data_IF_577884231646
#
_entry.id   IF_577884231646
#
_cell.length_a   1.000
_cell.length_b   1.000
_cell.length_c   1.000
_cell.angle_alpha   90.00
_cell.angle_beta   90.00
_cell.angle_gamma   90.00
#
_symmetry.space_group_name_H-M   'P 1'
#
loop_
_entity.id
_entity.type
_entity.pdbx_description
1 polymer ?
#
# COMPACT_ATOMS: atom_id res chain seq x y z
N UNK A 1 -3.26 -5.31 -2.48
CA UNK A 1 -2.09 -5.96 -1.65
C UNK A 1 -2.60 -5.77 -0.41
N UNK A 2 -3.46 -4.59 0.14
CA UNK A 2 -3.33 -4.81 1.69
C UNK A 2 -3.14 -6.01 2.87
N UNK A 3 -4.78 -6.87 2.07
CA UNK A 3 -4.86 -8.60 2.44
C UNK A 3 -3.66 -9.44 2.19
N UNK A 4 -3.41 -9.65 1.00
CA UNK A 4 -2.19 -10.34 0.86
C UNK A 4 -0.86 -10.23 1.49
N UNK A 5 -0.71 -8.47 1.52
CA UNK A 5 0.82 -7.94 2.43
C UNK A 5 0.78 -9.01 3.94
N UNK A 6 -0.75 -9.32 4.30
CA UNK A 6 -0.36 -9.49 5.93
C UNK A 6 0.45 -10.43 6.00
N UNK A 7 0.15 -11.78 5.05
CA UNK A 7 1.18 -13.23 5.24
C UNK A 7 2.70 -12.98 4.74
N UNK A 8 2.92 -11.56 4.57
CA UNK A 8 4.20 -11.51 4.43
C UNK A 8 5.15 -11.15 5.59
N UNK A 9 4.83 -11.09 6.99
CA UNK A 9 5.33 -11.54 8.53
C UNK A 9 4.15 -12.31 8.98
N UNK A 10 4.97 -13.41 9.81
CA UNK A 10 3.98 -14.38 11.08
C UNK A 10 3.21 -13.59 11.74
N UNK A 11 3.72 -12.53 12.15
CA UNK A 11 2.74 -11.98 13.10
C UNK A 11 1.86 -11.05 12.51
N UNK A 12 1.69 -10.93 11.31
CA UNK A 12 0.34 -10.09 11.00
C UNK A 12 -0.50 -11.05 9.97
N UNK A 13 0.01 -12.49 10.33
CA UNK A 13 -0.60 -13.34 9.30
C UNK A 13 -2.07 -14.01 9.70
N UNK A 14 -2.14 -13.92 10.92
CA UNK A 14 -3.19 -14.50 11.71
C UNK A 14 -4.53 -13.34 12.39
N UNK A 15 -4.19 -11.79 11.36
CA UNK A 15 -4.70 -10.68 11.57
C UNK A 15 -6.40 -10.57 11.21
N UNK A 16 -7.38 -11.05 11.86
CA UNK A 16 -8.94 -11.09 11.16
C UNK A 16 -9.36 -9.86 10.35
N UNK A 17 -9.86 -10.21 9.98
CA UNK A 17 -10.19 -9.42 8.34
C UNK A 17 -10.88 -8.06 8.37
N UNK A 18 -11.43 -8.07 8.99
CA UNK A 18 -12.03 -6.89 10.20
C UNK A 18 -10.75 -5.67 10.59
N UNK A 19 -10.01 -5.82 11.00
CA UNK A 19 -8.71 -5.50 11.00
C UNK A 19 -7.89 -5.00 9.85
N UNK A 20 -8.11 -5.86 9.09
CA UNK A 20 -7.78 -5.53 7.62
C UNK A 20 -8.09 -4.69 7.04
N UNK A 21 -9.45 -4.21 7.12
CA UNK A 21 -10.70 -3.88 6.62
C UNK A 21 -10.45 -2.37 6.91
N UNK A 22 -10.18 -1.90 8.34
CA UNK A 22 -10.17 -0.83 9.18
C UNK A 22 -8.50 -0.29 9.11
N UNK A 23 -7.92 -1.53 8.61
CA UNK A 23 -6.40 -0.78 8.39
C UNK A 23 -6.17 -0.48 6.92
N UNK A 24 -6.70 -0.80 6.05
CA UNK A 24 -6.99 -0.36 4.31
C UNK A 24 -7.78 0.54 4.50
N UNK A 25 -8.56 1.99 5.26
CA UNK A 25 -9.58 2.47 5.38
C UNK A 25 -8.82 3.36 5.67
N UNK A 26 -7.85 3.38 6.86
CA UNK A 26 -7.32 4.37 8.14
C UNK A 26 -6.06 4.75 7.05
N UNK A 27 -5.41 3.94 6.79
CA UNK A 27 -4.29 3.73 6.01
C UNK A 27 -4.23 4.92 4.15
N UNK A 28 -5.48 4.84 3.73
CA UNK A 28 -6.05 5.20 2.43
C UNK A 28 -6.01 6.74 2.84
N UNK A 29 -7.07 7.11 3.63
CA UNK A 29 -7.39 8.40 4.47
C UNK A 29 -5.39 9.09 5.05
N UNK A 30 -4.66 8.20 4.95
CA UNK A 30 -3.68 8.51 5.52
C UNK A 30 -2.64 9.20 3.63
N UNK A 31 -3.41 8.56 2.84
CA UNK A 31 -1.94 8.90 1.98
C UNK A 31 -2.77 10.30 1.31
N UNK A 32 -3.95 10.68 1.35
CA UNK A 32 -4.80 11.38 0.56
C UNK A 32 -4.59 12.86 1.68
N UNK A 33 -4.44 12.51 2.86
CA UNK A 33 -4.03 13.50 4.40
C UNK A 33 -2.23 14.30 3.87
N UNK A 34 -1.69 13.40 3.78
CA UNK A 34 -0.08 13.69 3.51
C UNK A 34 0.34 13.61 1.83
N UNK A 35 1.99 14.01 1.90
CA UNK A 35 2.37 13.70 0.54
C UNK A 35 2.75 12.36 0.16
N UNK A 36 1.43 11.92 -0.34
CA UNK A 36 1.52 10.31 -0.65
C UNK A 36 1.94 9.44 0.83
N UNK A 37 1.58 9.78 2.24
CA UNK A 37 1.20 8.80 3.20
C UNK A 37 2.52 8.82 3.34
N UNK A 38 3.60 8.95 3.29
CA UNK A 38 4.99 9.05 3.66
C UNK A 38 5.32 9.24 5.48
N UNK A 39 5.42 7.74 6.04
CA UNK A 39 5.58 7.78 7.62
C UNK A 39 4.27 7.98 8.07
N UNK A 40 3.03 8.51 7.70
CA UNK A 40 1.82 8.54 8.12
C UNK A 40 0.90 7.49 8.07
N UNK A 41 1.35 6.66 6.69
CA UNK A 41 1.15 5.24 6.52
C UNK A 41 0.84 4.14 7.50
N UNK A 42 1.90 4.41 7.68
CA UNK A 42 2.44 2.81 8.86
C UNK A 42 1.98 3.49 10.34
N UNK A 43 1.86 4.55 10.59
CA UNK A 43 1.39 5.07 11.99
C UNK A 43 -0.45 4.99 11.43
N UNK A 44 -0.99 4.99 10.78
CA UNK A 44 -2.25 4.72 10.62
C UNK A 44 -2.64 3.17 10.67
N UNK A 45 -1.96 2.37 9.90
CA UNK A 45 -2.08 1.28 10.53
C UNK A 45 -1.81 0.88 12.01
N UNK A 46 -0.90 1.19 11.99
CA UNK A 46 -0.50 0.93 14.05
C UNK A 46 -2.08 1.45 14.89
N UNK A 47 -2.21 2.15 13.86
CA UNK A 47 -3.42 3.20 15.32
C UNK A 47 -4.64 2.21 15.03
N UNK A 48 -4.98 1.49 13.51
CA UNK A 48 -6.03 0.68 13.34
C UNK A 48 -5.96 -0.93 13.86
N UNK A 49 -4.50 -1.26 13.68
CA UNK A 49 -4.60 -2.89 14.41
C UNK A 49 -4.38 -2.99 15.58
N UNK A 50 -4.02 -1.78 16.60
CA UNK A 50 -4.05 -1.67 18.22
C UNK A 50 -5.63 -1.42 18.48
N UNK A 51 -6.47 -1.42 17.75
CA UNK A 51 -8.20 -1.28 18.16
C UNK A 51 -8.32 -3.34 18.17
N UNK A 52 -7.60 -4.08 17.37
CA UNK A 52 -7.39 -5.64 17.56
C UNK A 52 -6.79 -6.23 18.26
N UNK A 53 -6.16 -5.44 19.32
CA UNK A 53 -4.81 -5.82 19.70
C UNK A 53 -3.93 -6.86 19.13
N UNK A 54 -3.46 -6.01 18.23
CA UNK A 54 -2.46 -6.69 17.38
C UNK A 54 -1.20 -5.54 18.04
N UNK A 55 0.23 -5.78 18.27
CA UNK A 55 1.13 -5.25 18.62
C UNK A 55 1.31 -4.43 17.72
N UNK A 56 2.09 -2.99 17.87
CA UNK A 56 2.49 -1.97 17.21
C UNK A 56 3.89 -2.04 16.68
N UNK A 57 4.80 -3.06 16.68
CA UNK A 57 6.21 -2.92 16.20
C UNK A 57 5.60 -4.24 14.55
N UNK A 58 4.99 -5.42 14.61
CA UNK A 58 4.58 -5.78 13.40
C UNK A 58 3.45 -5.36 12.85
N UNK A 59 2.77 -3.94 13.18
CA UNK A 59 1.82 -3.78 12.66
C UNK A 59 2.58 -2.22 11.80
N UNK A 60 3.34 -1.66 12.16
CA UNK A 60 4.46 -0.87 11.44
C UNK A 60 4.91 -1.16 10.89
N UNK A 61 5.88 -2.27 11.00
CA UNK A 61 6.98 -3.21 10.04
C UNK A 61 5.49 -3.32 8.53
N UNK A 62 4.83 -4.18 8.64
CA UNK A 62 3.53 -4.30 7.93
C UNK A 62 3.10 -3.01 7.43
N UNK A 63 2.60 -2.18 7.54
CA UNK A 63 2.76 -0.69 7.20
C UNK A 63 3.38 -0.32 6.43
N UNK A 64 4.85 -0.22 6.55
CA UNK A 64 6.45 0.06 5.86
C UNK A 64 6.42 -0.91 4.58
N UNK A 65 5.73 -1.87 4.79
CA UNK A 65 6.09 -3.28 3.70
C UNK A 65 5.30 -2.70 2.55
N UNK A 66 4.02 -2.54 3.45
CA UNK A 66 2.61 -2.10 2.31
C UNK A 66 2.92 -1.11 1.37
N UNK A 67 2.94 0.47 2.24
CA UNK A 67 3.37 1.46 1.50
C UNK A 67 4.34 1.43 0.63
N UNK A 68 5.67 0.83 1.11
CA UNK A 68 7.01 0.61 0.06
C UNK A 68 6.69 -0.17 -1.06
N UNK A 69 6.03 -1.38 -1.07
CA UNK A 69 5.55 -2.44 -2.34
C UNK A 69 4.91 -1.44 -3.30
N UNK A 70 3.68 -0.61 -2.71
CA UNK A 70 2.77 -0.25 -3.56
C UNK A 70 3.69 1.00 -3.89
N UNK A 71 4.46 1.62 -3.36
CA UNK A 71 5.33 2.88 -3.79
C UNK A 71 6.18 2.60 -5.22
N UNK A 72 6.61 1.11 -4.83
CA UNK A 72 7.53 1.18 -5.64
C UNK A 72 7.08 0.16 -6.81
N UNK A 73 5.85 -0.50 -6.93
CA UNK A 73 4.71 -1.14 -7.90
C UNK A 73 4.72 0.29 -8.82
N UNK A 74 4.00 1.30 -8.73
CA UNK A 74 3.35 2.71 -8.69
C UNK A 74 4.60 3.14 -9.74
N UNK A 75 5.94 3.17 -8.93
CA UNK A 75 6.79 3.87 -9.86
C UNK A 75 7.50 2.96 -11.73
N UNK A 76 7.54 1.52 -10.83
CA UNK A 76 8.11 1.02 -11.83
C UNK A 76 6.64 0.84 -13.40
N UNK A 77 5.92 0.54 -12.93
CA UNK A 77 4.51 0.22 -13.24
C UNK A 77 4.33 1.39 -14.41
N UNK A 78 3.65 2.36 -13.29
CA UNK A 78 3.91 3.71 -14.13
C UNK A 78 5.44 4.12 -14.90
N UNK A 79 6.35 4.65 -15.07
CA UNK A 79 7.34 4.52 -15.53
C UNK A 79 7.55 3.71 -16.51
N UNK A 80 7.15 2.25 -16.59
CA UNK A 80 7.34 1.53 -17.95
C UNK A 80 5.96 1.81 -19.16
N UNK A 81 5.18 2.35 -18.55
CA UNK A 81 3.73 2.64 -18.78
C UNK A 81 3.73 3.74 -19.97
N UNK A 82 4.59 5.00 -19.20
CA UNK A 82 4.93 6.02 -20.11
C UNK A 82 6.17 5.54 -21.41
N UNK A 83 7.22 4.84 -20.87
CA UNK A 83 7.99 4.26 -22.20
C UNK A 83 6.98 3.71 -23.58
N UNK A 84 6.29 2.55 -22.44
CA UNK A 84 5.28 2.19 -23.46
C UNK A 84 4.68 3.13 -24.58
N UNK A 85 4.33 4.09 -23.72
CA UNK A 85 2.64 4.81 -24.39
C UNK A 85 3.78 5.34 -26.07
N UNK A 86 4.52 5.88 -26.32
CA UNK A 86 5.28 6.02 -27.79
C UNK A 86 4.93 4.86 -28.47
N UNK A 87 5.02 3.82 -28.20
CA UNK A 87 5.62 2.62 -28.79
C UNK A 87 4.32 2.06 -29.35
N UNK A 88 3.19 1.93 -28.53
CA UNK A 88 1.96 1.52 -29.04
C UNK A 88 1.47 2.66 -29.88
N UNK A 89 1.17 4.13 -29.41
CA UNK A 89 0.75 5.07 -30.37
C UNK A 89 1.57 5.34 -31.61
N UNK A 90 2.54 4.58 -31.73
CA UNK A 90 3.52 5.06 -33.13
C UNK A 90 2.36 4.69 -34.48
N UNK A 91 1.57 3.34 -34.55
CA UNK A 91 0.55 3.37 -35.36
C UNK A 91 -0.54 3.78 -35.64
N UNK A 92 -0.88 4.95 -35.04
CA UNK A 92 -2.31 5.89 -35.09
C UNK A 92 -1.57 6.97 -35.61
N UNK A 93 -0.53 7.32 -36.67
CA UNK A 93 -0.27 7.73 -37.13
C UNK A 93 -1.85 8.46 -37.79
N UNK A 94 -1.88 9.56 -37.68
CA UNK A 94 -3.45 10.25 -38.16
C UNK A 94 -3.60 10.52 -39.75
N UNK A 95 -4.37 9.37 -40.32
CA UNK A 95 -4.62 9.97 -41.56
C UNK A 95 -5.65 11.38 -41.25
#
# INVERSE_FOLDING_TARGET
MFYVTSFALEETSYVPFAAILIGFIAASFSIAATNGGIGSYPEAVVLAFTLFNIPEDPSRAFGWIMWGSQTLLIIVFGGLSLIYLPIFNRKKAIK
#
